data_IF_606266686373
#
_entry.id   IF_606266686373
#
_cell.length_a   1.000
_cell.length_b   1.000
_cell.length_c   1.000
_cell.angle_alpha   90.00
_cell.angle_beta   90.00
_cell.angle_gamma   90.00
#
_symmetry.space_group_name_H-M   'P 1'
#
loop_
_entity.id
_entity.type
_entity.pdbx_description
1 polymer ?
#
# COMPACT_ATOMS: atom_id res chain seq x y z
N UNK A 1 13.00 -51.68 32.33
CA UNK A 1 13.26 -50.68 31.16
C UNK A 1 11.79 -49.97 31.31
N UNK A 2 11.59 -48.59 31.00
CA UNK A 2 10.19 -47.97 31.65
C UNK A 2 10.16 -47.04 30.64
N UNK A 3 9.56 -46.51 29.52
CA UNK A 3 9.56 -45.78 28.83
C UNK A 3 8.43 -44.82 28.88
N UNK A 4 8.39 -43.97 29.16
CA UNK A 4 7.18 -43.12 28.79
C UNK A 4 6.69 -42.54 27.47
N UNK A 5 5.75 -42.70 27.08
CA UNK A 5 5.05 -41.92 25.70
C UNK A 5 4.59 -40.34 26.12
N UNK A 6 5.42 -39.40 25.95
CA UNK A 6 4.83 -37.84 25.83
C UNK A 6 3.89 -37.87 24.62
N UNK A 7 2.45 -37.79 24.75
CA UNK A 7 1.68 -36.82 23.96
C UNK A 7 1.66 -36.06 23.17
N UNK A 8 1.93 -35.71 22.05
CA UNK A 8 1.78 -34.53 21.11
C UNK A 8 0.22 -33.89 21.40
N UNK A 9 -0.25 -32.63 22.08
CA UNK A 9 -1.11 -31.84 22.18
C UNK A 9 -1.25 -31.45 20.15
N UNK A 10 -1.90 -31.50 19.10
CA UNK A 10 -2.21 -30.56 18.50
C UNK A 10 -2.92 -29.71 18.56
N UNK A 11 -2.79 -28.76 18.82
CA UNK A 11 -4.05 -28.05 19.00
C UNK A 11 -5.17 -27.53 18.18
N UNK A 12 -6.43 -27.59 17.66
CA UNK A 12 -6.92 -27.34 17.44
C UNK A 12 -7.04 -25.56 16.48
N UNK A 13 -6.91 -25.65 15.36
CA UNK A 13 -6.80 -24.07 14.27
C UNK A 13 -7.97 -23.65 14.23
N UNK A 14 -8.13 -22.98 15.30
CA UNK A 14 -10.01 -22.27 14.95
C UNK A 14 -9.92 -21.42 13.77
N UNK A 15 -9.76 -21.65 12.88
CA UNK A 15 -10.45 -20.76 11.44
C UNK A 15 -11.48 -19.82 11.74
N UNK A 16 -11.65 -18.47 11.86
CA UNK A 16 -12.38 -17.52 11.98
C UNK A 16 -12.92 -17.17 10.53
N UNK A 17 -13.84 -17.62 9.93
CA UNK A 17 -14.39 -17.37 8.57
C UNK A 17 -15.26 -15.86 8.55
N UNK A 18 -14.16 -15.33 8.06
CA UNK A 18 -14.77 -13.26 8.38
C UNK A 18 -15.69 -13.49 6.75
N UNK A 19 -16.74 -13.50 6.96
CA UNK A 19 -18.15 -13.28 5.64
C UNK A 19 -17.39 -12.17 4.90
N UNK A 20 -16.27 -12.04 3.65
CA UNK A 20 -16.66 -11.12 2.55
C UNK A 20 -18.03 -10.77 2.14
N UNK A 21 -18.46 -9.58 2.73
CA UNK A 21 -19.56 -8.89 1.98
C UNK A 21 -19.16 -8.10 0.42
N UNK A 22 -19.92 -8.58 -0.61
CA UNK A 22 -19.97 -8.02 -2.30
C UNK A 22 -19.67 -5.99 -1.98
N UNK A 23 -18.90 -5.82 -2.11
CA UNK A 23 -19.26 -4.30 -2.29
C UNK A 23 -19.41 -3.25 -3.99
N UNK A 24 -20.39 -3.31 -4.31
CA UNK A 24 -21.27 -3.42 -5.27
C UNK A 24 -20.09 -1.78 -6.40
N UNK A 25 -19.98 -2.42 -7.61
CA UNK A 25 -19.74 -1.72 -8.91
C UNK A 25 -20.50 -0.35 -8.64
N UNK A 26 -19.75 0.80 -8.61
CA UNK A 26 -20.39 1.61 -9.08
C UNK A 26 -19.40 2.80 -10.10
N UNK A 27 -19.32 2.21 -11.10
CA UNK A 27 -19.15 3.15 -12.58
C UNK A 27 -19.88 4.60 -12.20
N UNK A 28 -18.77 5.79 -11.95
CA UNK A 28 -19.29 6.96 -11.54
C UNK A 28 -18.05 7.51 -12.72
N UNK A 29 -18.61 7.76 -13.76
CA UNK A 29 -18.61 8.77 -15.11
C UNK A 29 -18.27 10.15 -14.39
N UNK A 30 -17.15 10.75 -14.09
CA UNK A 30 -16.52 12.46 -14.14
C UNK A 30 -15.82 12.38 -15.12
N UNK A 31 -16.64 13.16 -16.08
CA UNK A 31 -16.31 14.26 -17.18
C UNK A 31 -15.88 15.47 -16.03
N UNK A 32 -14.77 16.00 -16.70
CA UNK A 32 -14.27 17.14 -16.61
C UNK A 32 -13.20 17.77 -18.00
N UNK A 33 -13.91 18.30 -18.56
CA UNK A 33 -14.07 19.52 -19.09
C UNK A 33 -13.02 20.06 -19.22
N UNK A 34 -12.47 20.19 -21.34
CA UNK A 34 -11.82 20.98 -21.55
C UNK A 34 -11.77 22.46 -20.93
N UNK A 35 -10.56 23.46 -20.81
CA UNK A 35 -10.75 24.87 -21.08
C UNK A 35 -10.12 25.79 -20.50
N UNK A 36 -9.28 26.15 -21.53
CA UNK A 36 -8.30 27.04 -22.15
C UNK A 36 -7.10 27.45 -20.76
N UNK A 37 -5.66 27.86 -21.89
CA UNK A 37 -4.92 28.67 -21.97
C UNK A 37 -4.21 29.12 -20.82
N UNK A 38 -3.43 28.78 -20.05
CA UNK A 38 -2.14 29.99 -20.19
C UNK A 38 -0.57 29.09 -20.05
N UNK A 39 0.23 29.50 -20.46
CA UNK A 39 1.77 29.27 -20.98
C UNK A 39 2.57 29.89 -19.08
N UNK A 40 2.39 28.94 -18.49
CA UNK A 40 3.45 28.54 -17.44
C UNK A 40 4.21 27.43 -17.61
N UNK A 41 5.25 27.81 -17.37
CA UNK A 41 6.58 26.15 -17.30
C UNK A 41 6.50 26.39 -15.40
N UNK A 42 5.49 25.82 -15.39
CA UNK A 42 5.33 25.34 -13.98
C UNK A 42 6.21 24.13 -13.13
N UNK A 43 6.85 24.45 -12.32
CA UNK A 43 7.80 23.55 -12.07
C UNK A 43 6.50 22.89 -11.30
N UNK A 44 6.65 21.69 -11.93
CA UNK A 44 5.75 20.33 -11.28
C UNK A 44 5.67 19.76 -10.25
N UNK A 45 5.04 19.78 -9.30
CA UNK A 45 5.44 19.44 -7.68
C UNK A 45 5.71 17.59 -8.18
N UNK A 46 7.03 17.13 -7.66
CA UNK A 46 7.20 16.48 -8.26
C UNK A 46 7.11 14.63 -7.74
N UNK A 47 6.05 15.57 -6.62
CA UNK A 47 4.87 14.48 -5.36
C UNK A 47 3.72 14.73 -5.73
N UNK A 48 3.34 14.96 -7.77
CA UNK A 48 2.30 15.27 -7.76
C UNK A 48 1.84 13.49 -8.44
N UNK A 49 0.73 13.09 -7.86
CA UNK A 49 0.09 11.68 -8.63
C UNK A 49 -0.04 11.79 -10.15
N UNK A 50 0.88 11.62 -10.98
CA UNK A 50 0.22 11.01 -12.42
C UNK A 50 0.16 10.04 -12.77
N UNK A 51 -0.24 8.87 -12.08
CA UNK A 51 -0.43 7.51 -12.39
C UNK A 51 -0.56 7.07 -11.34
N UNK A 52 -1.80 6.66 -11.02
CA UNK A 52 -2.38 5.79 -9.84
C UNK A 52 -2.05 4.64 -9.69
N UNK A 53 -1.91 4.49 -8.39
CA UNK A 53 -1.52 3.25 -7.69
C UNK A 53 -2.39 2.74 -6.45
N UNK A 54 -1.80 1.73 -6.03
CA UNK A 54 -2.67 0.87 -5.34
C UNK A 54 -2.26 1.25 -3.62
N UNK A 55 -3.38 1.38 -2.66
CA UNK A 55 -2.79 1.69 -1.39
C UNK A 55 -3.00 0.73 -0.55
N UNK A 56 -1.99 -0.05 -0.32
CA UNK A 56 -1.69 -1.47 1.17
C UNK A 56 -1.98 -1.10 2.24
N UNK A 57 -2.59 -2.16 2.82
CA UNK A 57 -3.06 -2.56 4.36
C UNK A 57 -2.10 -2.76 5.23
N UNK A 58 -0.76 -3.53 4.60
CA UNK A 58 0.41 -3.37 5.15
C UNK A 58 1.57 -3.70 3.73
N UNK A 59 2.42 -3.49 4.78
CA UNK A 59 4.12 -3.19 3.74
C UNK A 59 4.31 -4.85 3.20
N UNK A 60 3.30 -5.22 2.59
CA UNK A 60 3.82 -6.58 1.97
C UNK A 60 3.10 -6.87 0.50
N UNK A 61 3.10 -7.24 -0.92
CA UNK A 61 2.75 -7.14 -2.06
C UNK A 61 1.49 -8.35 -1.59
N UNK A 62 1.41 -9.27 -1.24
CA UNK A 62 0.54 -10.30 -0.29
C UNK A 62 -0.81 -9.88 0.41
N UNK A 63 -0.65 -8.08 0.62
CA UNK A 63 -1.35 -7.19 1.60
C UNK A 63 -2.62 -6.97 0.90
N UNK A 64 -3.73 -7.20 1.52
CA UNK A 64 -5.39 -6.68 0.64
C UNK A 64 -4.81 -5.00 0.90
N UNK A 65 -5.46 -4.33 -0.76
CA UNK A 65 -5.75 -3.18 -0.74
C UNK A 65 -6.39 -2.42 -0.06
N UNK A 66 -6.39 -1.56 0.25
CA UNK A 66 -7.16 -0.19 0.79
C UNK A 66 -7.68 0.94 -0.51
N UNK A 67 -7.57 0.85 -1.55
CA UNK A 67 -8.06 2.14 -2.64
C UNK A 67 -6.65 1.75 -3.41
N UNK A 68 -6.76 3.07 -4.16
CA UNK A 68 -6.25 3.81 -5.19
C UNK A 68 -5.91 5.17 -5.00
N UNK A 69 -4.79 5.51 -5.34
CA UNK A 69 -4.46 7.35 -5.54
C UNK A 69 -4.90 8.02 -6.52
N UNK A 70 -5.29 8.86 -6.27
CA UNK A 70 -6.09 10.35 -7.03
C UNK A 70 -5.49 11.01 -7.54
N UNK A 71 -5.59 10.79 -9.42
CA UNK A 71 -4.44 11.95 -9.70
C UNK A 71 -4.70 13.15 -9.70
N UNK A 72 -3.91 14.15 -9.73
CA UNK A 72 -3.25 15.40 -9.50
C UNK A 72 -3.34 15.66 -8.07
N UNK A 73 -3.19 14.36 -7.10
CA UNK A 73 -3.25 14.69 -5.76
C UNK A 73 -1.44 14.82 -5.27
N UNK A 74 -1.37 15.41 -4.34
CA UNK A 74 0.52 15.12 -3.58
C UNK A 74 0.23 13.92 -2.98
N UNK A 75 1.18 13.25 -3.75
CA UNK A 75 2.00 12.19 -2.35
C UNK A 75 2.37 12.63 -1.14
N UNK A 76 2.07 12.30 0.01
CA UNK A 76 2.54 12.35 1.14
C UNK A 76 2.93 11.53 2.09
N UNK A 77 3.81 10.97 2.84
CA UNK A 77 4.43 9.86 3.59
C UNK A 77 4.63 10.24 4.97
N UNK A 78 4.45 9.46 6.29
CA UNK A 78 5.03 9.48 7.14
C UNK A 78 6.45 9.39 7.35
N UNK A 79 6.41 7.91 7.18
CA UNK A 79 7.50 7.11 7.64
C UNK A 79 7.57 5.96 6.32
N UNK A 80 8.90 5.86 6.09
CA UNK A 80 9.12 4.28 5.23
C UNK A 80 9.29 2.95 6.53
N UNK A 81 9.05 1.92 5.36
CA UNK A 81 9.68 0.49 6.60
C UNK A 81 10.05 0.00 5.50
N UNK A 82 11.31 -0.57 5.38
CA UNK A 82 11.82 -1.41 4.76
C UNK A 82 12.20 -3.12 4.73
N UNK A 83 11.62 -3.74 3.92
CA UNK A 83 11.78 -5.60 4.01
C UNK A 83 12.65 -6.03 3.40
N UNK A 84 13.95 -6.79 4.16
CA UNK A 84 15.13 -7.39 3.32
C UNK A 84 14.83 -8.36 2.69
N UNK A 85 15.69 -9.06 2.23
CA UNK A 85 15.75 -10.20 0.77
C UNK A 85 14.73 -12.00 1.29
N UNK A 86 14.56 -11.75 2.98
CA UNK A 86 14.11 -12.66 3.50
C UNK A 86 12.72 -13.35 2.88
N UNK A 87 12.32 -11.95 2.95
CA UNK A 87 10.72 -11.59 2.51
C UNK A 87 10.26 -12.00 1.24
N UNK A 88 11.40 -12.20 0.29
CA UNK A 88 11.33 -12.42 -1.21
C UNK A 88 10.43 -11.78 -2.44
N UNK A 89 9.60 -11.73 -3.05
CA UNK A 89 8.74 -10.89 -3.41
C UNK A 89 8.01 -9.93 -2.77
N UNK A 90 8.27 -10.11 -1.56
CA UNK A 90 7.37 -9.08 -0.39
C UNK A 90 8.45 -7.99 -0.04
N UNK A 91 9.37 -8.57 -0.22
CA UNK A 91 10.54 -7.68 0.33
C UNK A 91 10.42 -5.91 -0.97
N UNK A 92 11.09 -5.03 -0.14
CA UNK A 92 11.19 -3.44 -0.74
C UNK A 92 11.09 -2.71 0.49
N UNK A 93 11.45 -1.55 0.01
CA UNK A 93 10.72 -0.29 0.63
C UNK A 93 9.28 0.62 0.80
N UNK A 94 8.70 0.90 1.96
CA UNK A 94 7.61 0.94 1.55
C UNK A 94 7.01 1.84 2.56
N UNK A 95 6.14 2.91 2.15
CA UNK A 95 5.79 3.99 2.38
C UNK A 95 4.13 4.13 3.39
N UNK A 96 4.50 4.71 4.93
CA UNK A 96 3.09 4.79 5.22
C UNK A 96 2.56 6.25 4.94
N UNK A 97 1.38 5.80 4.58
CA UNK A 97 0.53 6.96 4.24
C UNK A 97 -0.79 7.51 4.79
N UNK A 98 -1.45 8.63 4.77
CA UNK A 98 -2.93 8.79 5.50
C UNK A 98 -3.73 7.39 5.23
N UNK A 99 -3.89 6.83 3.73
CA UNK A 99 -4.87 5.73 3.26
C UNK A 99 -3.92 4.42 2.89
N UNK A 100 -2.76 4.17 3.61
CA UNK A 100 -2.22 2.76 3.71
C UNK A 100 -0.84 3.18 2.79
N UNK A 101 0.24 1.93 3.15
CA UNK A 101 0.86 1.49 2.41
C UNK A 101 1.10 1.95 1.30
N UNK A 102 2.19 2.44 0.56
CA UNK A 102 2.74 2.36 -0.81
C UNK A 102 4.31 2.13 -1.14
N UNK A 103 4.37 0.95 -2.05
CA UNK A 103 5.62 0.67 -2.51
C UNK A 103 6.30 1.58 -2.88
N UNK A 104 7.43 1.66 -2.91
CA UNK A 104 8.67 2.75 -3.42
C UNK A 104 8.89 2.84 -4.44
N UNK A 105 8.38 1.58 -5.77
CA UNK A 105 7.98 1.69 -7.02
C UNK A 105 7.38 2.26 -7.93
N UNK A 106 5.76 2.28 -6.74
CA UNK A 106 4.30 2.99 -7.36
C UNK A 106 4.34 4.75 -7.20
N UNK A 107 5.13 5.23 -6.08
CA UNK A 107 4.80 6.32 -6.12
C UNK A 107 5.44 7.31 -6.82
N UNK A 108 4.89 8.16 -6.93
CA UNK A 108 5.86 9.49 -8.32
C UNK A 108 7.01 9.14 -7.88
N UNK A 109 7.41 8.79 -9.04
CA UNK A 109 9.46 8.91 -9.21
C UNK A 109 10.09 9.50 -9.01
N UNK A 110 10.13 10.81 -8.77
CA UNK A 110 10.77 12.30 -8.75
C UNK A 110 10.00 12.59 -6.95
N UNK A 111 9.50 11.94 -6.31
CA UNK A 111 9.01 12.14 -5.22
C UNK A 111 10.21 11.25 -4.11
N UNK A 112 10.86 11.60 -3.18
CA UNK A 112 11.44 10.96 -2.15
C UNK A 112 10.98 10.33 -1.24
N UNK A 113 9.61 10.59 -0.91
CA UNK A 113 8.99 10.02 0.76
C UNK A 113 9.54 10.72 1.62
N UNK A 114 9.27 10.12 3.11
CA UNK A 114 9.45 10.00 3.94
C UNK A 114 10.72 9.41 4.25
N UNK A 115 12.31 10.38 5.23
CA UNK A 115 13.05 9.59 5.41
C UNK A 115 13.60 8.56 6.57
N UNK A 116 12.28 9.09 7.01
CA UNK A 116 12.25 8.75 8.73
C UNK A 116 11.83 7.30 8.69
N UNK A 117 12.30 6.00 9.15
CA UNK A 117 11.72 4.83 9.72
C UNK A 117 10.53 4.67 10.61
N UNK A 118 9.68 3.90 10.18
CA UNK A 118 8.59 3.64 10.87
C UNK A 118 8.88 2.52 11.99
N UNK A 119 8.18 3.00 13.56
CA UNK A 119 8.41 1.95 14.44
C UNK A 119 7.13 1.41 14.38
N UNK A 120 7.10 0.12 14.31
CA UNK A 120 6.35 -1.40 13.99
C UNK A 120 6.30 -1.65 15.46
#
# INVERSE_FOLDING_TARGET
MKSPIHAVFLLPLAFSIATAAPVEDSSLEARGNDGDGKNYQTSQNPCQVRVSYPYYKFPCASSPQNGTSILGATFTSFCFYENGEEYGEDSGKWFKTPRGWVRDEDKPKRCDGSTVECVI
#
